data_IF_664818538134
#
_entry.id   IF_664818538134
#
_cell.length_a   1.000
_cell.length_b   1.000
_cell.length_c   1.000
_cell.angle_alpha   90.00
_cell.angle_beta   90.00
_cell.angle_gamma   90.00
#
_symmetry.space_group_name_H-M   'P 1'
#
loop_
_entity.id
_entity.type
_entity.pdbx_description
1 polymer ?
#
# COMPACT_ATOMS: atom_id res chain seq x y z
N UNK A 1 9.63 15.94 -5.47
CA UNK A 1 9.51 16.88 -7.09
C UNK A 1 10.45 17.88 -6.22
N UNK A 2 11.97 17.99 -6.84
CA UNK A 2 12.95 18.60 -7.59
C UNK A 2 12.41 19.69 -8.09
N UNK A 3 11.71 20.85 -7.85
CA UNK A 3 11.64 22.15 -8.97
C UNK A 3 12.01 23.49 -7.63
N UNK A 4 13.20 24.01 -8.46
CA UNK A 4 13.50 25.04 -8.23
C UNK A 4 12.24 26.66 -8.13
N UNK A 5 12.28 26.93 -6.40
CA UNK A 5 11.69 27.12 -5.64
C UNK A 5 12.56 29.06 -5.61
N UNK A 6 12.20 30.01 -6.49
CA UNK A 6 13.07 31.22 -6.18
C UNK A 6 12.14 32.13 -5.99
N UNK A 7 10.54 31.76 -5.66
CA UNK A 7 10.29 32.87 -5.27
C UNK A 7 9.15 32.62 -3.84
N UNK A 8 9.44 33.87 -2.67
CA UNK A 8 8.61 32.91 -1.50
C UNK A 8 7.26 32.63 -1.93
N UNK A 9 6.21 33.09 -2.70
CA UNK A 9 5.26 32.92 -3.45
C UNK A 9 5.17 31.09 -3.95
N UNK A 10 5.97 30.49 -4.06
CA UNK A 10 6.66 29.10 -4.98
C UNK A 10 6.81 28.14 -3.59
N UNK A 11 6.95 28.44 -2.35
CA UNK A 11 6.70 27.65 -1.12
C UNK A 11 5.17 26.23 -1.77
N UNK A 12 5.43 24.83 -1.78
CA UNK A 12 4.69 24.19 -2.24
C UNK A 12 3.42 24.16 -0.88
N UNK A 13 3.73 24.49 0.21
CA UNK A 13 2.22 24.52 1.16
C UNK A 13 1.35 25.65 0.87
N UNK A 14 2.24 26.63 0.61
CA UNK A 14 1.39 27.70 0.07
C UNK A 14 0.39 27.98 -1.41
N UNK A 15 1.07 27.22 -2.67
CA UNK A 15 0.54 26.83 -3.26
C UNK A 15 -0.73 25.98 -3.07
N UNK A 16 -0.15 24.95 -2.41
CA UNK A 16 -1.22 24.04 -2.22
C UNK A 16 -2.73 24.57 -1.81
N UNK A 17 -2.75 25.54 -0.53
CA UNK A 17 -3.83 26.49 -0.27
C UNK A 17 -4.32 27.33 -0.84
N UNK A 18 -3.34 27.99 -1.69
CA UNK A 18 -4.15 28.42 -2.84
C UNK A 18 -4.88 27.82 -4.24
N UNK A 19 -4.34 26.81 -4.29
CA UNK A 19 -5.16 25.85 -5.00
C UNK A 19 -6.48 25.27 -4.53
N UNK A 20 -6.72 24.93 -3.14
CA UNK A 20 -7.98 25.14 -2.85
C UNK A 20 -8.13 23.66 -1.54
N UNK A 21 -6.61 23.28 -1.33
CA UNK A 21 -6.77 22.36 0.13
C UNK A 21 -6.77 23.00 0.83
N UNK A 22 -7.63 22.46 1.62
CA UNK A 22 -8.18 22.57 3.18
C UNK A 22 -7.14 22.59 4.13
N UNK A 23 -6.09 20.88 4.12
CA UNK A 23 -5.09 20.30 5.01
C UNK A 23 -3.84 20.23 4.15
N UNK A 24 -3.23 20.28 4.76
CA UNK A 24 -1.74 19.97 4.36
C UNK A 24 -1.47 18.41 4.78
N UNK A 25 -1.08 17.35 4.17
CA UNK A 25 -0.81 16.27 4.42
C UNK A 25 0.78 16.09 4.28
N UNK A 26 1.58 16.03 5.69
CA UNK A 26 2.93 15.43 5.60
C UNK A 26 3.83 16.56 4.72
N UNK A 27 3.96 17.77 5.18
CA UNK A 27 4.95 18.43 4.69
C UNK A 27 6.12 18.50 4.65
N UNK A 28 7.27 18.39 3.66
CA UNK A 28 8.39 18.10 4.01
C UNK A 28 9.18 18.92 5.16
N UNK A 29 8.87 20.13 5.37
CA UNK A 29 9.33 21.27 6.47
C UNK A 29 8.35 21.95 7.35
N UNK A 30 7.67 21.35 8.22
CA UNK A 30 6.83 21.78 8.71
C UNK A 30 6.65 23.23 8.93
N UNK A 31 7.98 23.19 9.90
CA UNK A 31 8.46 25.01 10.84
C UNK A 31 8.77 25.58 9.52
N UNK A 32 9.17 25.56 8.35
CA UNK A 32 9.79 26.52 6.81
C UNK A 32 8.25 26.92 6.85
N UNK A 33 7.21 25.40 6.53
CA UNK A 33 6.04 25.72 5.69
C UNK A 33 4.98 26.60 6.66
N UNK A 34 5.01 26.13 8.28
CA UNK A 34 4.05 27.21 8.86
C UNK A 34 4.82 28.69 8.35
N UNK A 35 5.84 28.86 8.85
CA UNK A 35 6.50 30.23 8.54
C UNK A 35 5.96 30.90 7.18
N UNK A 36 6.25 30.26 5.93
CA UNK A 36 5.93 30.73 4.73
C UNK A 36 4.41 31.06 4.47
N UNK A 37 3.26 29.89 5.63
CA UNK A 37 2.30 30.26 5.37
C UNK A 37 1.73 31.66 5.48
N UNK A 38 2.35 31.70 7.46
CA UNK A 38 2.50 33.18 7.94
C UNK A 38 2.57 34.22 7.32
N UNK A 39 3.60 34.07 6.64
CA UNK A 39 4.54 35.42 5.61
C UNK A 39 3.07 35.90 4.46
N UNK A 40 2.58 34.94 3.85
CA UNK A 40 1.96 34.70 2.60
C UNK A 40 0.40 35.33 3.16
N UNK A 41 -0.09 35.06 4.36
CA UNK A 41 -1.03 35.47 4.96
C UNK A 41 -0.71 37.43 5.28
N UNK A 42 0.71 37.53 5.52
CA UNK A 42 0.66 38.84 6.22
C UNK A 42 0.98 40.23 4.69
N UNK A 43 1.37 38.85 3.87
CA UNK A 43 1.69 39.98 2.43
C UNK A 43 0.23 39.90 1.80
N UNK A 44 -0.73 39.39 1.92
CA UNK A 44 -2.12 39.68 1.43
C UNK A 44 -1.76 38.17 0.35
N UNK A 45 -0.87 37.44 0.23
CA UNK A 45 -1.19 36.41 -0.94
C UNK A 45 -2.59 35.05 -0.89
N UNK A 46 -2.22 34.93 0.29
CA UNK A 46 -3.76 34.21 0.97
C UNK A 46 -4.61 35.18 1.50
N UNK A 47 -5.90 34.77 1.11
CA UNK A 47 -7.02 35.18 1.69
C UNK A 47 -7.31 35.04 3.51
N UNK A 48 -7.18 35.68 4.39
CA UNK A 48 -7.91 35.93 5.74
C UNK A 48 -8.99 35.00 5.86
N UNK A 49 -9.47 35.27 5.03
CA UNK A 49 -11.02 34.72 5.34
C UNK A 49 -11.67 33.67 4.77
N UNK A 50 -10.67 33.48 3.47
CA UNK A 50 -10.67 32.24 2.99
C UNK A 50 -9.46 30.77 4.18
N UNK A 51 -9.17 31.16 4.76
CA UNK A 51 -8.14 30.26 5.63
C UNK A 51 -8.61 30.33 6.53
N UNK A 52 -9.77 31.06 6.82
CA UNK A 52 -10.49 31.25 8.64
C UNK A 52 -11.65 29.85 8.34
N UNK A 53 -12.68 30.23 6.78
CA UNK A 53 -13.67 29.18 6.36
C UNK A 53 -12.71 27.38 6.06
N UNK A 54 -11.56 27.34 5.75
CA UNK A 54 -10.97 26.29 5.92
C UNK A 54 -10.93 25.88 7.57
N UNK A 55 -10.55 26.36 8.22
CA UNK A 55 -10.31 26.20 9.39
C UNK A 55 -11.55 26.06 10.43
N UNK A 56 -12.46 26.65 10.11
CA UNK A 56 -13.99 26.21 10.58
C UNK A 56 -14.24 24.99 10.24
N UNK A 57 -13.98 24.78 8.46
CA UNK A 57 -14.54 22.89 8.16
C UNK A 57 -13.74 21.86 8.68
N UNK A 58 -12.75 22.28 8.87
CA UNK A 58 -11.83 21.92 9.79
C UNK A 58 -12.58 21.41 11.42
N UNK A 59 -12.49 22.00 12.17
CA UNK A 59 -13.17 22.28 13.37
C UNK A 59 -14.80 21.87 13.37
N UNK A 60 -15.63 21.73 11.98
CA UNK A 60 -16.81 21.34 11.90
C UNK A 60 -16.54 19.54 12.15
N UNK A 61 -15.36 19.22 11.49
CA UNK A 61 -15.35 17.96 11.09
C UNK A 61 -14.62 17.11 12.28
N UNK A 62 -13.83 17.94 13.05
CA UNK A 62 -14.02 17.57 14.29
C UNK A 62 -14.77 17.37 15.39
N UNK A 63 -15.79 18.17 15.01
CA UNK A 63 -16.70 17.94 15.99
C UNK A 63 -17.59 16.57 16.05
N UNK A 64 -18.08 16.99 14.61
CA UNK A 64 -18.78 15.46 14.08
C UNK A 64 -17.96 14.36 14.81
N UNK A 65 -16.58 14.10 14.25
CA UNK A 65 -15.54 13.07 14.74
C UNK A 65 -16.02 12.84 16.57
N UNK A 66 -16.99 13.70 16.98
CA UNK A 66 -16.84 13.52 18.79
C UNK A 66 -15.08 14.39 19.47
N UNK A 67 -14.50 14.81 18.80
CA UNK A 67 -13.22 15.25 19.19
C UNK A 67 -13.68 16.73 20.37
N UNK A 68 -14.52 16.53 20.71
CA UNK A 68 -15.51 18.21 21.31
C UNK A 68 -15.23 17.48 23.06
N UNK A 69 -15.53 16.01 22.94
CA UNK A 69 -15.86 15.03 23.95
C UNK A 69 -14.66 14.19 24.01
N UNK A 70 -13.44 14.48 23.68
CA UNK A 70 -12.10 13.21 23.30
C UNK A 70 -12.52 12.11 24.57
N UNK A 71 -12.71 10.82 24.36
CA UNK A 71 -12.13 9.94 25.50
C UNK A 71 -10.86 9.01 24.93
N UNK A 72 -9.86 8.98 25.32
CA UNK A 72 -8.45 7.75 24.80
C UNK A 72 -9.27 6.55 24.86
N UNK A 73 -9.36 5.88 24.05
CA UNK A 73 -9.51 4.65 23.59
C UNK A 73 -8.69 3.64 24.48
N UNK A 74 -9.66 2.87 25.15
CA UNK A 74 -8.91 1.41 26.45
C UNK A 74 -8.28 0.95 25.25
N UNK A 75 -6.53 0.54 25.62
CA UNK A 75 -5.73 0.16 25.39
C UNK A 75 -5.58 -1.35 25.81
N UNK A 76 -6.08 -1.63 27.17
CA UNK A 76 -6.31 -3.18 27.96
C UNK A 76 -6.92 -3.86 26.67
N UNK A 77 -6.81 -4.93 26.04
CA UNK A 77 -7.22 -6.21 25.32
C UNK A 77 -7.45 -5.35 23.87
N UNK A 78 -7.04 -4.42 23.84
CA UNK A 78 -7.20 -3.60 22.16
C UNK A 78 -6.78 -4.66 20.77
N UNK A 79 -5.59 -5.17 21.25
CA UNK A 79 -5.19 -6.14 20.24
C UNK A 79 -6.14 -7.18 20.06
N UNK A 80 -6.95 -7.66 20.92
CA UNK A 80 -7.38 -8.88 20.60
C UNK A 80 -9.06 -8.18 20.13
N UNK A 81 -9.51 -7.26 20.56
CA UNK A 81 -10.36 -6.90 19.44
C UNK A 81 -10.09 -6.21 18.54
N UNK A 82 -9.12 -6.03 18.22
CA UNK A 82 -8.68 -5.21 17.12
C UNK A 82 -8.49 -6.96 15.92
N UNK A 83 -7.82 -7.56 16.59
CA UNK A 83 -7.51 -9.03 15.91
C UNK A 83 -8.19 -10.24 16.10
N UNK A 84 -9.81 -10.11 16.17
CA UNK A 84 -10.38 -10.99 16.20
C UNK A 84 -10.58 -11.96 15.70
N UNK A 85 -11.04 -13.41 15.76
CA UNK A 85 -11.38 -14.16 15.07
C UNK A 85 -12.39 -14.07 13.61
N UNK A 86 -13.12 -12.77 13.97
CA UNK A 86 -14.39 -12.61 13.03
C UNK A 86 -13.33 -11.09 11.78
N UNK A 87 -12.78 -10.74 12.54
CA UNK A 87 -11.66 -9.59 11.47
C UNK A 87 -10.71 -10.56 10.89
N UNK A 88 -10.18 -11.41 11.14
CA UNK A 88 -9.20 -12.28 10.72
C UNK A 88 -10.25 -13.24 9.48
N UNK A 89 -11.12 -13.72 9.46
CA UNK A 89 -12.38 -14.48 8.66
C UNK A 89 -12.61 -13.39 7.34
N UNK A 90 -12.79 -12.25 8.13
CA UNK A 90 -13.32 -11.25 7.20
C UNK A 90 -12.36 -10.67 5.94
N UNK A 91 -10.72 -10.54 7.30
CA UNK A 91 -10.23 -10.26 5.87
C UNK A 91 -9.82 -11.69 5.05
N UNK A 92 -9.77 -12.64 5.54
CA UNK A 92 -9.31 -13.95 4.62
C UNK A 92 -11.02 -14.02 3.44
N UNK A 93 -12.14 -13.81 3.29
CA UNK A 93 -13.07 -13.61 2.77
C UNK A 93 -13.15 -12.70 1.86
N UNK A 94 -12.83 -10.85 1.95
CA UNK A 94 -12.16 -9.86 0.98
C UNK A 94 -11.43 -10.58 0.43
N UNK A 95 -10.11 -10.76 0.65
CA UNK A 95 -8.85 -11.71 0.06
C UNK A 95 -9.46 -12.58 -1.05
N UNK A 96 -10.34 -13.51 -0.96
CA UNK A 96 -11.12 -14.69 -1.40
C UNK A 96 -11.61 -14.16 -2.75
N UNK A 97 -12.71 -12.88 -2.31
CA UNK A 97 -13.42 -12.17 -3.50
C UNK A 97 -12.50 -11.34 -4.48
N UNK A 98 -11.41 -10.70 -3.81
CA UNK A 98 -10.83 -9.85 -4.30
C UNK A 98 -9.75 -10.59 -5.60
N UNK A 99 -9.62 -11.90 -5.54
CA UNK A 99 -8.86 -12.81 -6.96
C UNK A 99 -9.88 -12.81 -8.31
N UNK A 100 -9.45 -12.14 -9.07
CA UNK A 100 -9.54 -12.17 -10.26
C UNK A 100 -9.18 -13.18 -11.42
N UNK A 101 -9.69 -13.97 -11.94
CA UNK A 101 -9.21 -14.87 -12.88
C UNK A 101 -9.50 -14.18 -14.33
N UNK A 102 -8.17 -13.98 -14.57
CA UNK A 102 -8.04 -13.43 -16.04
C UNK A 102 -8.12 -14.01 -17.29
N UNK A 103 -7.95 -15.38 -17.22
CA UNK A 103 -7.51 -16.69 -18.12
C UNK A 103 -7.20 -18.04 -17.31
N UNK A 104 -8.14 -18.96 -17.91
CA UNK A 104 -8.19 -20.01 -17.16
C UNK A 104 -8.05 -20.86 -19.09
N UNK A 105 -7.09 -21.10 -19.84
CA UNK A 105 -7.05 -21.73 -21.38
C UNK A 105 -7.02 -23.19 -20.23
N UNK A 106 -7.93 -23.96 -21.34
CA UNK A 106 -7.63 -25.94 -21.06
C UNK A 106 -7.84 -26.13 -19.57
N UNK A 107 -8.72 -25.08 -18.78
CA UNK A 107 -9.49 -25.43 -16.91
C UNK A 107 -8.27 -26.25 -16.18
N UNK A 108 -7.05 -25.26 -16.23
CA UNK A 108 -5.80 -25.68 -15.48
C UNK A 108 -6.09 -25.42 -13.77
N UNK A 109 -7.26 -24.18 -13.69
CA UNK A 109 -8.02 -23.77 -12.28
C UNK A 109 -8.95 -24.48 -12.36
N UNK A 110 -9.24 -24.88 -11.36
CA UNK A 110 -8.40 -25.38 -10.30
C UNK A 110 -7.47 -26.75 -10.45
N UNK A 111 -6.71 -26.83 -9.88
CA UNK A 111 -5.54 -27.77 -10.36
C UNK A 111 -6.12 -29.00 -9.57
N UNK A 112 -5.96 -30.07 -10.39
CA UNK A 112 -6.77 -31.45 -10.30
C UNK A 112 -5.25 -32.67 -9.93
N UNK A 113 -5.64 -33.34 -9.27
CA UNK A 113 -5.00 -34.73 -8.79
C UNK A 113 -3.07 -33.91 -8.09
N UNK A 114 -3.10 -33.31 -7.44
CA UNK A 114 -1.86 -33.09 -6.90
C UNK A 114 -1.17 -33.68 -6.59
N UNK A 115 -1.86 -34.98 -6.25
CA UNK A 115 -0.81 -35.44 -5.68
C UNK A 115 0.20 -36.96 -6.58
N UNK A 116 -0.09 -36.39 -8.44
CA UNK A 116 0.56 -36.80 -9.23
C UNK A 116 1.48 -36.40 -9.69
N UNK A 117 1.42 -34.50 -9.31
CA UNK A 117 2.01 -33.83 -9.89
C UNK A 117 3.11 -33.30 -9.27
N UNK A 118 4.34 -32.77 -10.07
CA UNK A 118 5.58 -32.15 -9.40
C UNK A 118 5.27 -30.53 -9.32
N UNK A 119 5.19 -30.23 -8.53
CA UNK A 119 4.76 -28.59 -8.11
C UNK A 119 5.41 -27.87 -7.99
N UNK A 120 6.05 -26.83 -8.96
CA UNK A 120 7.29 -25.57 -8.04
C UNK A 120 6.43 -24.28 -7.99
N UNK A 121 7.06 -23.49 -6.97
CA UNK A 121 6.52 -22.04 -6.79
C UNK A 121 7.54 -21.30 -6.97
N UNK A 122 7.47 -20.64 -7.76
CA UNK A 122 8.61 -19.50 -8.15
C UNK A 122 8.04 -17.98 -7.68
N UNK A 123 8.85 -17.32 -6.86
CA UNK A 123 8.87 -15.87 -6.43
C UNK A 123 9.48 -14.34 -7.44
N UNK A 124 8.86 -13.98 -7.75
CA UNK A 124 9.57 -13.06 -8.48
C UNK A 124 9.81 -11.74 -8.06
N UNK A 125 10.81 -11.20 -6.97
CA UNK A 125 10.75 -10.15 -6.78
C UNK A 125 10.65 -10.13 -4.85
N UNK A 126 10.82 -11.47 -4.20
CA UNK A 126 10.85 -11.65 -2.66
C UNK A 126 11.25 -12.98 -3.17
N UNK A 127 12.10 -13.16 -1.66
CA UNK A 127 13.16 -14.08 -0.77
C UNK A 127 11.87 -15.68 -1.00
N UNK A 128 12.56 -16.91 -1.24
CA UNK A 128 12.16 -18.25 -0.79
C UNK A 128 11.67 -17.77 0.76
N UNK A 129 10.54 -18.94 0.63
CA UNK A 129 10.10 -19.22 2.14
C UNK A 129 9.08 -18.04 2.44
N UNK A 130 8.61 -17.34 1.33
CA UNK A 130 7.38 -16.43 1.99
C UNK A 130 5.86 -17.34 2.23
N UNK A 131 5.03 -16.01 2.42
CA UNK A 131 4.06 -16.32 2.90
C UNK A 131 3.22 -16.91 1.59
N UNK A 132 3.04 -16.34 0.44
CA UNK A 132 2.56 -17.27 -0.96
C UNK A 132 2.98 -18.68 -1.14
N UNK A 133 4.44 -18.64 -0.80
CA UNK A 133 5.16 -19.85 -0.83
C UNK A 133 5.26 -21.09 0.13
N UNK A 134 4.44 -20.64 1.58
CA UNK A 134 4.32 -21.39 2.68
C UNK A 134 3.19 -21.22 2.67
N UNK A 135 1.98 -21.00 1.90
CA UNK A 135 0.44 -21.16 2.06
C UNK A 135 0.36 -22.07 1.35
N UNK A 136 1.25 -22.35 -0.01
CA UNK A 136 1.22 -23.61 -0.94
C UNK A 136 1.49 -24.74 -0.22
N UNK A 137 2.59 -24.73 0.12
CA UNK A 137 3.08 -26.08 0.81
C UNK A 137 2.07 -26.61 1.79
N UNK A 138 1.04 -25.86 2.12
CA UNK A 138 -0.49 -26.44 3.08
C UNK A 138 -0.94 -27.42 2.20
N UNK A 139 -0.87 -27.07 0.56
CA UNK A 139 -2.09 -28.30 0.06
C UNK A 139 -0.95 -29.06 -0.89
N UNK A 140 0.33 -29.26 -0.69
CA UNK A 140 1.17 -30.63 -1.08
C UNK A 140 2.71 -30.02 -1.21
N UNK A 141 3.34 -30.71 -1.27
CA UNK A 141 4.85 -30.68 -1.51
C UNK A 141 5.41 -30.20 -2.03
N UNK A 142 5.39 -28.64 -2.24
CA UNK A 142 5.69 -27.87 -3.49
C UNK A 142 7.77 -26.99 -3.25
N UNK A 143 8.16 -27.56 -4.39
CA UNK A 143 9.64 -26.76 -4.66
C UNK A 143 9.50 -25.79 -4.59
N UNK A 144 10.16 -24.98 -3.55
CA UNK A 144 10.05 -23.41 -3.49
C UNK A 144 11.68 -22.67 -4.20
N UNK A 145 11.37 -21.84 -5.61
CA UNK A 145 12.31 -20.66 -6.30
C UNK A 145 12.04 -19.18 -5.73
N UNK A 146 13.25 -18.45 -5.94
CA UNK A 146 13.02 -17.07 -6.03
C UNK A 146 13.75 -16.39 -6.79
N UNK A 147 13.72 -15.53 -7.67
CA UNK A 147 14.20 -14.71 -7.99
C UNK A 147 13.81 -12.89 -8.41
N UNK A 148 14.89 -12.35 -8.25
CA UNK A 148 15.54 -10.97 -8.07
C UNK A 148 14.00 -10.31 -9.33
N UNK A 149 13.69 -9.09 -9.31
CA UNK A 149 13.31 -8.37 -10.47
C UNK A 149 14.45 -7.92 -11.03
N UNK A 150 15.61 -7.65 -10.80
CA UNK A 150 16.75 -7.20 -11.73
C UNK A 150 17.76 -8.61 -11.72
N UNK A 151 16.86 -9.59 -12.01
CA UNK A 151 17.93 -10.48 -12.51
C UNK A 151 18.18 -10.25 -13.70
N UNK A 152 19.56 -10.90 -14.00
CA UNK A 152 20.72 -11.33 -15.41
C UNK A 152 19.58 -12.40 -15.96
N UNK A 153 20.12 -12.25 -17.27
CA UNK A 153 19.58 -13.41 -18.44
C UNK A 153 20.22 -14.68 -17.86
N UNK A 154 21.52 -14.70 -17.79
CA UNK A 154 22.09 -15.80 -17.09
C UNK A 154 20.96 -16.53 -15.78
N UNK A 155 21.05 -15.74 -15.22
CA UNK A 155 20.32 -16.18 -13.90
C UNK A 155 18.70 -16.90 -13.78
N UNK A 156 17.86 -15.82 -14.91
CA UNK A 156 16.79 -16.42 -15.06
C UNK A 156 16.56 -17.85 -16.13
N UNK A 157 17.72 -18.15 -16.98
CA UNK A 157 17.87 -19.01 -17.32
C UNK A 157 18.76 -20.34 -17.00
N UNK A 158 19.14 -19.92 -15.37
CA UNK A 158 19.56 -20.67 -14.84
C UNK A 158 18.13 -21.26 -13.62
N UNK A 159 17.53 -20.47 -13.34
CA UNK A 159 16.49 -20.75 -12.79
C UNK A 159 15.12 -21.56 -13.71
N UNK A 160 14.91 -21.35 -15.19
CA UNK A 160 14.21 -21.81 -15.98
C UNK A 160 14.44 -23.50 -15.94
N UNK A 161 15.92 -23.66 -16.41
CA UNK A 161 16.42 -25.01 -16.14
C UNK A 161 16.05 -25.86 -14.85
N UNK A 162 15.93 -25.13 -13.73
CA UNK A 162 15.41 -25.94 -12.60
C UNK A 162 13.80 -25.96 -13.09
N UNK A 163 13.39 -25.64 -13.34
CA UNK A 163 11.92 -25.91 -13.34
C UNK A 163 11.35 -26.45 -14.47
N UNK A 164 11.97 -26.80 -15.39
CA UNK A 164 11.57 -27.72 -16.48
C UNK A 164 11.59 -29.12 -16.09
N UNK A 165 11.39 -29.93 -14.59
CA UNK A 165 11.25 -30.93 -14.14
C UNK A 165 10.02 -30.64 -13.56
N UNK A 166 9.25 -29.60 -13.38
CA UNK A 166 8.07 -29.76 -12.18
C UNK A 166 6.84 -29.69 -13.76
N UNK A 167 5.98 -30.09 -13.06
CA UNK A 167 4.70 -31.16 -14.24
C UNK A 167 3.94 -29.17 -14.47
N UNK A 168 3.75 -28.41 -12.79
CA UNK A 168 3.15 -27.29 -12.96
C UNK A 168 4.17 -26.32 -12.10
N UNK A 169 3.80 -25.34 -12.79
CA UNK A 169 5.01 -23.98 -12.07
C UNK A 169 3.82 -22.70 -11.67
N UNK A 170 3.78 -22.52 -10.03
CA UNK A 170 3.16 -21.23 -10.32
C UNK A 170 3.90 -19.98 -9.70
N UNK A 171 3.59 -18.88 -10.35
CA UNK A 171 4.54 -17.53 -10.51
C UNK A 171 3.68 -16.74 -9.80
N UNK A 172 4.77 -16.47 -8.15
CA UNK A 172 3.42 -15.50 -7.77
C UNK A 172 4.87 -13.64 -7.95
N UNK A 173 4.03 -12.75 -8.80
CA UNK A 173 5.03 -11.96 -8.42
C UNK A 173 4.35 -10.79 -7.65
N UNK A 174 5.46 -9.97 -6.76
CA UNK A 174 5.94 -9.58 -5.23
C UNK A 174 6.28 -7.92 -5.77
N UNK A 175 5.22 -7.37 -5.38
CA UNK A 175 5.49 -5.76 -5.50
C UNK A 175 6.06 -5.38 -4.53
N UNK A 176 6.84 -4.32 -4.08
CA UNK A 176 7.89 -4.24 -2.97
C UNK A 176 6.99 -2.23 -2.71
N UNK A 177 6.48 -2.01 -3.66
CA UNK A 177 5.75 -0.93 -3.51
C UNK A 177 4.75 -0.68 -3.44
N UNK A 178 4.06 -0.58 -2.08
CA UNK A 178 2.64 0.07 -1.95
C UNK A 178 2.69 1.32 -1.91
N UNK A 179 3.49 2.36 -2.18
CA UNK A 179 2.99 3.53 -2.25
C UNK A 179 2.37 4.19 -3.30
N UNK A 180 1.48 3.14 -4.10
CA UNK A 180 0.47 4.63 -5.04
C UNK A 180 -0.98 4.13 -4.66
N UNK A 181 -0.92 4.07 -3.26
CA UNK A 181 -2.54 4.19 -2.71
C UNK A 181 -2.79 5.63 -2.35
N UNK A 182 -1.62 6.38 -2.33
CA UNK A 182 -1.47 7.87 -2.28
C UNK A 182 -2.38 8.35 -3.53
N UNK A 183 -2.07 8.30 -4.87
CA UNK A 183 -1.80 9.06 -6.09
C UNK A 183 -2.83 8.80 -6.20
N UNK A 184 -4.45 8.52 -5.71
CA UNK A 184 -6.02 8.79 -6.71
C UNK A 184 -6.37 9.67 -6.43
#
# INVERSE_FOLDING_TARGET
>A
MKGATTRKSDNPSVMALLAGNDILLAPTAPINDFAAVKEALEEGILDREEIEAKIIKILQYKYIAGLNDYRPVETKGLSERLNSPHAAWLAAKLNEEAITLLKNEGDIIPLKQLDKKKIAALSIGDGVGNEFQKMLGRYDSVACFSISRNATAAQVQSVYKKLEKYDVVICGVHTVRILSLIHI
#
